data_IF_110296854502
#
_entry.id   IF_110296854502
#
_cell.length_a   1.000
_cell.length_b   1.000
_cell.length_c   1.000
_cell.angle_alpha   90.00
_cell.angle_beta   90.00
_cell.angle_gamma   90.00
#
_symmetry.space_group_name_H-M   'P 1'
#
loop_
_entity.id
_entity.type
_entity.pdbx_description
1 polymer ?
#
# COMPACT_ATOMS: atom_id res chain seq x y z
N UNK A 1 -23.25 -13.45 -33.81
CA UNK A 1 -23.87 -12.19 -33.66
C UNK A 1 -22.67 -11.31 -33.50
N UNK A 2 -22.93 -10.27 -34.06
CA UNK A 2 -21.83 -9.28 -34.30
C UNK A 2 -21.61 -8.62 -32.36
N UNK A 3 -20.68 -9.11 -32.02
CA UNK A 3 -19.84 -8.75 -31.33
C UNK A 3 -19.84 -7.17 -31.00
N UNK A 4 -20.43 -6.33 -29.99
CA UNK A 4 -20.69 -4.96 -29.72
C UNK A 4 -20.71 -3.91 -28.67
N UNK A 5 -21.31 -4.35 -27.47
CA UNK A 5 -20.94 -4.46 -25.86
C UNK A 5 -19.93 -5.04 -25.56
N UNK A 6 -19.05 -4.38 -24.71
CA UNK A 6 -18.48 -4.98 -23.66
C UNK A 6 -18.55 -6.29 -23.11
N UNK A 7 -18.49 -7.34 -22.89
CA UNK A 7 -18.78 -8.98 -22.53
C UNK A 7 -17.91 -9.54 -22.09
N UNK A 8 -18.14 -10.63 -21.09
CA UNK A 8 -17.36 -11.69 -20.51
C UNK A 8 -16.39 -12.70 -21.30
N UNK A 9 -17.15 -13.15 -21.87
CA UNK A 9 -17.56 -14.38 -23.30
C UNK A 9 -16.41 -13.74 -24.21
N UNK A 10 -16.53 -12.23 -24.52
CA UNK A 10 -16.00 -12.12 -25.76
C UNK A 10 -14.48 -11.15 -25.17
N UNK A 11 -14.53 -10.68 -23.61
CA UNK A 11 -13.39 -9.80 -23.68
C UNK A 11 -12.67 -10.18 -22.58
N UNK A 12 -12.95 -11.10 -21.76
CA UNK A 12 -12.02 -11.37 -20.33
C UNK A 12 -10.64 -11.33 -20.44
N UNK A 13 -10.55 -11.69 -21.48
CA UNK A 13 -8.71 -11.31 -21.19
C UNK A 13 -8.44 -9.70 -21.28
N UNK A 14 -9.42 -9.25 -22.29
CA UNK A 14 -8.92 -7.09 -22.14
C UNK A 14 -9.49 -6.42 -20.98
N UNK A 15 -10.06 -7.09 -20.14
CA UNK A 15 -10.72 -7.17 -18.61
C UNK A 15 -9.76 -6.97 -18.00
N UNK A 16 -9.18 -8.50 -17.90
CA UNK A 16 -8.25 -8.71 -16.98
C UNK A 16 -6.54 -7.92 -17.07
N UNK A 17 -6.48 -7.97 -18.48
CA UNK A 17 -5.13 -7.12 -18.91
C UNK A 17 -5.43 -5.24 -18.30
N UNK A 18 -6.18 -4.84 -18.21
CA UNK A 18 -6.98 -3.40 -17.60
C UNK A 18 -6.95 -3.47 -16.47
N UNK A 19 -7.49 -4.55 -15.74
CA UNK A 19 -7.37 -4.88 -14.51
C UNK A 19 -5.83 -4.75 -13.37
N UNK A 20 -4.92 -5.49 -14.15
CA UNK A 20 -3.79 -5.96 -14.24
C UNK A 20 -2.68 -4.62 -14.03
N UNK A 21 -3.15 -3.71 -15.01
CA UNK A 21 -2.41 -2.28 -14.60
C UNK A 21 -2.94 -1.51 -13.31
N UNK A 22 -2.39 -1.34 -12.68
CA UNK A 22 -2.75 -0.88 -11.37
C UNK A 22 -3.04 0.66 -11.12
N UNK A 23 -2.52 1.49 -12.97
CA UNK A 23 -3.40 2.38 -13.00
C UNK A 23 -4.38 2.76 -13.36
N UNK A 24 -4.46 1.76 -14.47
CA UNK A 24 -6.15 1.84 -14.96
C UNK A 24 -7.06 1.05 -14.03
N UNK A 25 -6.38 -0.01 -13.47
CA UNK A 25 -7.68 -0.25 -12.33
C UNK A 25 -7.89 0.54 -11.44
N UNK A 26 -7.10 1.09 -10.30
CA UNK A 26 -7.48 1.89 -9.66
C UNK A 26 -8.40 2.76 -10.15
N UNK A 27 -8.93 3.63 -11.06
CA UNK A 27 -9.47 4.46 -11.46
C UNK A 27 -10.46 3.49 -12.04
N UNK A 28 -10.94 2.49 -12.23
CA UNK A 28 -11.98 2.23 -13.04
C UNK A 28 -12.79 1.53 -11.26
N UNK A 29 -11.83 1.42 -10.89
CA UNK A 29 -12.65 0.60 -9.22
C UNK A 29 -13.00 1.94 -8.05
N UNK A 30 -12.14 2.86 -8.00
CA UNK A 30 -12.97 4.27 -7.18
C UNK A 30 -14.10 4.43 -8.13
N UNK A 31 -14.37 4.44 -9.48
CA UNK A 31 -15.50 5.40 -10.19
C UNK A 31 -16.43 4.38 -9.79
N UNK A 32 -16.38 2.85 -9.58
CA UNK A 32 -17.11 1.86 -9.42
C UNK A 32 -17.59 2.17 -7.70
N UNK A 33 -16.90 2.60 -7.25
CA UNK A 33 -17.43 2.54 -5.51
C UNK A 33 -17.83 3.82 -4.98
N UNK A 34 -17.84 4.38 -6.03
CA UNK A 34 -18.64 5.80 -6.25
C UNK A 34 -19.56 5.43 -6.31
N UNK A 35 -20.08 4.60 -7.74
CA UNK A 35 -21.32 4.63 -8.18
C UNK A 35 -21.89 3.44 -7.42
N UNK A 36 -21.36 2.76 -7.11
CA UNK A 36 -22.01 1.39 -6.29
C UNK A 36 -21.86 1.35 -4.61
N UNK A 37 -21.12 1.65 -4.51
CA UNK A 37 -21.35 1.80 -2.47
C UNK A 37 -21.22 3.15 -1.72
N UNK A 38 -21.29 4.24 -2.72
CA UNK A 38 -21.67 5.18 -2.22
C UNK A 38 -23.30 5.29 -2.44
N UNK A 39 -23.51 5.51 -3.83
CA UNK A 39 -24.62 6.04 -4.37
C UNK A 39 -25.95 4.72 -4.69
N UNK A 40 -25.39 3.24 -4.71
CA UNK A 40 -26.17 2.47 -5.10
C UNK A 40 -26.75 2.38 -6.50
N UNK A 41 -25.76 2.76 -7.00
CA UNK A 41 -26.13 2.86 -8.87
C UNK A 41 -27.60 3.83 -9.08
N UNK A 42 -27.89 4.55 -8.22
CA UNK A 42 -28.77 5.74 -8.49
C UNK A 42 -30.26 5.77 -7.55
N UNK A 43 -30.32 3.52 -7.22
CA UNK A 43 -31.17 2.85 -6.99
C UNK A 43 -32.01 3.34 -5.53
N UNK A 44 -31.68 4.15 -4.93
CA UNK A 44 -31.62 5.21 -3.87
C UNK A 44 -31.91 6.30 -3.59
N UNK A 45 -33.01 6.76 -4.31
CA UNK A 45 -33.87 8.06 -4.61
C UNK A 45 -33.19 8.73 -3.54
N UNK A 46 -33.86 8.45 -2.03
CA UNK A 46 -33.90 9.48 -0.96
C UNK A 46 -32.43 9.45 -0.34
N UNK A 47 -31.52 8.65 -0.51
CA UNK A 47 -29.63 9.13 -0.34
C UNK A 47 -29.45 9.96 -1.16
N UNK A 48 -29.74 9.62 -2.49
CA UNK A 48 -29.47 10.89 -3.75
C UNK A 48 -30.00 12.36 -3.25
N UNK A 49 -31.40 12.45 -2.69
CA UNK A 49 -31.74 13.85 -2.42
C UNK A 49 -31.15 14.23 -1.08
N UNK A 50 -30.63 13.59 -0.21
CA UNK A 50 -30.05 13.39 0.99
C UNK A 50 -28.58 14.29 0.56
N UNK A 51 -27.96 13.69 -0.38
CA UNK A 51 -26.62 14.32 -0.57
C UNK A 51 -26.62 14.99 -1.31
N UNK A 52 -27.80 15.49 -2.26
CA UNK A 52 -27.90 16.79 -2.96
C UNK A 52 -28.10 17.88 -1.88
N UNK A 53 -29.29 17.86 -0.79
CA UNK A 53 -28.98 18.63 0.50
C UNK A 53 -27.98 18.98 1.39
N UNK A 54 -27.48 18.13 1.07
CA UNK A 54 -26.02 18.47 1.94
C UNK A 54 -24.66 19.79 0.97
N UNK A 55 -25.02 19.42 -0.03
CA UNK A 55 -23.82 19.75 -0.96
C UNK A 55 -24.47 21.33 -1.55
N UNK A 56 -25.82 21.81 -1.17
CA UNK A 56 -26.44 23.37 -1.52
C UNK A 56 -26.03 24.17 -0.18
N UNK A 57 -25.34 23.33 1.07
CA UNK A 57 -25.31 24.26 2.43
C UNK A 57 -23.90 25.18 2.30
N UNK A 58 -24.08 26.06 2.38
CA UNK A 58 -22.72 27.26 2.82
C UNK A 58 -21.68 26.70 3.61
N UNK A 59 -21.92 26.08 4.76
CA UNK A 59 -20.96 25.18 5.45
C UNK A 59 -21.58 24.01 5.65
N UNK A 60 -21.08 23.02 5.77
CA UNK A 60 -21.37 21.48 6.18
C UNK A 60 -20.89 21.12 7.18
N UNK A 61 -21.63 21.17 8.29
CA UNK A 61 -21.62 20.50 10.00
C UNK A 61 -21.67 19.18 9.86
N UNK A 62 -20.97 18.67 11.24
CA UNK A 62 -20.64 17.48 11.26
C UNK A 62 -22.53 16.72 11.43
N UNK A 63 -22.54 17.66 12.45
CA UNK A 63 -24.26 17.08 12.35
C UNK A 63 -25.26 17.11 11.27
N UNK A 64 -24.67 18.17 10.17
CA UNK A 64 -25.99 17.68 8.52
C UNK A 64 -25.75 16.35 7.63
N UNK A 65 -24.46 16.36 8.07
CA UNK A 65 -23.72 14.48 7.69
C UNK A 65 -24.86 13.71 8.50
N UNK A 66 -24.96 13.52 9.73
CA UNK A 66 -25.22 12.67 10.76
C UNK A 66 -27.15 12.27 10.67
N UNK A 67 -27.49 13.83 10.30
CA UNK A 67 -28.91 14.09 9.70
C UNK A 67 -29.33 13.59 8.60
N UNK A 68 -28.63 13.69 7.96
CA UNK A 68 -28.88 13.32 6.48
C UNK A 68 -28.45 11.79 5.71
N UNK A 69 -27.40 11.53 6.31
CA UNK A 69 -26.52 10.33 5.66
C UNK A 69 -26.59 9.39 6.74
N UNK A 70 -26.49 8.24 6.67
CA UNK A 70 -26.32 6.70 7.13
C UNK A 70 -24.91 6.60 7.63
N UNK A 71 -24.60 5.98 8.46
CA UNK A 71 -23.23 5.71 8.77
C UNK A 71 -22.65 5.25 7.90
N UNK A 72 -22.87 4.17 7.44
CA UNK A 72 -22.24 3.46 5.82
C UNK A 72 -22.04 4.55 4.82
N UNK A 73 -22.57 5.26 4.61
CA UNK A 73 -22.39 6.23 3.56
C UNK A 73 -21.21 7.23 3.92
N UNK A 74 -21.54 7.70 5.32
CA UNK A 74 -20.27 9.05 5.95
C UNK A 74 -18.91 8.30 6.19
N UNK A 75 -19.00 6.74 6.39
CA UNK A 75 -17.20 6.21 6.40
C UNK A 75 -17.01 5.97 5.21
N UNK A 76 -18.16 5.44 4.19
CA UNK A 76 -17.52 5.40 2.93
C UNK A 76 -16.86 6.57 2.43
N UNK A 77 -17.43 7.60 2.52
CA UNK A 77 -17.11 9.21 2.00
C UNK A 77 -16.30 9.60 2.57
N UNK A 78 -15.66 9.16 4.28
CA UNK A 78 -14.50 9.29 4.81
C UNK A 78 -13.12 8.61 3.97
N UNK A 79 -13.31 7.20 4.24
CA UNK A 79 -12.62 6.54 3.68
C UNK A 79 -11.81 6.96 2.24
N UNK A 80 -12.90 7.24 1.48
CA UNK A 80 -12.45 7.56 0.21
C UNK A 80 -11.65 8.98 0.22
N UNK A 81 -12.46 10.22 1.50
CA UNK A 81 -11.16 10.95 1.67
C UNK A 81 -11.77 12.45 0.56
N UNK A 82 -13.06 12.05 0.39
CA UNK A 82 -13.99 12.99 0.13
C UNK A 82 -13.90 13.97 1.14
N UNK A 83 -13.63 14.31 2.29
CA UNK A 83 -13.55 14.85 3.35
C UNK A 83 -12.03 15.44 4.01
N UNK A 84 -11.49 16.41 3.37
CA UNK A 84 -10.32 16.87 3.50
C UNK A 84 -9.71 17.20 4.65
N UNK A 85 -10.37 17.58 5.89
CA UNK A 85 -10.55 17.49 7.04
C UNK A 85 -10.60 16.50 8.37
N UNK A 86 -10.77 15.79 8.01
CA UNK A 86 -11.08 14.11 8.86
C UNK A 86 -10.39 12.93 7.95
N UNK A 87 -9.75 12.35 8.71
CA UNK A 87 -8.78 11.29 8.49
C UNK A 87 -9.77 9.97 8.59
N UNK A 88 -10.74 10.00 9.67
CA UNK A 88 -11.44 8.73 10.11
C UNK A 88 -12.62 8.10 10.44
N UNK A 89 -13.67 7.30 10.21
CA UNK A 89 -15.17 7.92 11.39
C UNK A 89 -14.86 8.04 12.99
N UNK A 90 -13.43 7.45 13.45
CA UNK A 90 -13.25 7.68 14.78
C UNK A 90 -13.10 9.03 15.17
N UNK A 91 -12.11 9.68 14.11
CA UNK A 91 -11.71 11.27 14.16
C UNK A 91 -13.12 12.23 14.13
N UNK A 92 -13.97 11.59 13.12
CA UNK A 92 -15.19 12.37 12.52
C UNK A 92 -16.40 12.02 13.87
N UNK A 93 -16.04 10.89 14.47
CA UNK A 93 -17.24 10.57 15.96
C UNK A 93 -16.67 11.76 16.88
N UNK A 94 -15.15 11.64 17.02
CA UNK A 94 -14.94 13.00 18.51
C UNK A 94 -14.92 14.10 18.29
N UNK A 95 -15.42 14.67 17.04
CA UNK A 95 -15.99 16.40 16.98
C UNK A 95 -16.84 16.46 17.23
N UNK A 96 -17.48 17.97 17.80
CA UNK A 96 -18.47 18.31 18.19
C UNK A 96 -19.09 18.57 16.88
N UNK A 97 -20.40 18.39 17.26
CA UNK A 97 -21.72 18.82 15.58
C UNK A 97 -21.58 19.89 15.10
N UNK A 98 -21.19 20.92 15.62
CA UNK A 98 -20.77 22.26 15.13
C UNK A 98 -19.22 22.04 14.41
N UNK A 99 -18.71 21.22 14.43
CA UNK A 99 -17.53 21.00 13.37
C UNK A 99 -17.95 21.71 11.95
N UNK A 100 -17.30 22.16 11.33
CA UNK A 100 -17.23 22.39 9.46
C UNK A 100 -16.48 21.06 9.11
N UNK A 101 -16.79 20.68 8.38
CA UNK A 101 -16.28 19.74 7.61
C UNK A 101 -15.98 20.26 5.88
N UNK A 102 -14.62 20.08 5.68
CA UNK A 102 -14.13 20.63 4.28
C UNK A 102 -14.11 19.56 3.15
N UNK A 103 -15.13 20.00 2.08
CA UNK A 103 -15.21 19.15 1.13
C UNK A 103 -14.49 19.75 0.11
N UNK A 104 -13.95 19.22 -1.12
CA UNK A 104 -12.87 18.98 -2.05
C UNK A 104 -13.42 20.50 -2.69
N UNK A 105 -12.92 21.18 -3.54
CA UNK A 105 -13.06 22.09 -4.14
C UNK A 105 -14.46 21.90 -5.06
N UNK A 106 -13.98 20.58 -5.65
CA UNK A 106 -15.39 19.93 -6.19
C UNK A 106 -15.83 18.23 -6.13
N UNK A 107 -16.81 17.76 -5.85
CA UNK A 107 -16.94 16.59 -5.64
C UNK A 107 -17.97 15.84 -6.39
N UNK A 108 -18.31 14.80 -6.18
CA UNK A 108 -18.98 13.90 -6.96
C UNK A 108 -20.24 14.74 -7.36
N UNK A 109 -20.56 14.97 -8.46
CA UNK A 109 -22.14 15.74 -8.98
C UNK A 109 -23.03 13.86 -9.70
N UNK A 110 -23.95 14.24 -9.26
CA UNK A 110 -25.05 13.81 -9.85
C UNK A 110 -25.78 14.32 -10.90
N UNK A 111 -25.99 14.30 -12.21
CA UNK A 111 -26.85 14.79 -13.28
C UNK A 111 -27.52 13.64 -14.10
N UNK A 112 -28.62 14.30 -14.37
CA UNK A 112 -29.64 13.03 -15.55
C UNK A 112 -29.43 11.62 -15.42
N UNK A 113 -29.34 11.52 -14.19
CA UNK A 113 -28.81 9.63 -13.75
C UNK A 113 -27.48 9.09 -14.18
N UNK A 114 -26.60 10.54 -13.70
CA UNK A 114 -25.29 9.71 -14.42
C UNK A 114 -24.24 10.47 -13.06
N UNK A 115 -23.73 9.63 -12.49
CA UNK A 115 -22.61 9.88 -11.38
C UNK A 115 -21.22 10.27 -12.53
N UNK A 116 -20.58 11.62 -12.26
CA UNK A 116 -19.61 12.18 -12.88
C UNK A 116 -18.83 12.44 -11.07
N UNK A 117 -17.51 11.68 -11.46
CA UNK A 117 -16.27 12.28 -10.89
C UNK A 117 -14.98 13.13 -11.46
N UNK A 118 -14.97 14.70 -10.69
CA UNK A 118 -14.04 15.18 -11.07
C UNK A 118 -12.58 14.90 -11.20
N UNK A 119 -11.66 14.81 -12.43
CA UNK A 119 -10.53 14.42 -12.24
C UNK A 119 -9.87 14.32 -11.24
N UNK A 120 -9.56 15.82 -10.30
CA UNK A 120 -8.80 16.18 -9.23
C UNK A 120 -9.10 15.77 -8.09
N UNK A 121 -10.23 15.22 -7.79
CA UNK A 121 -10.72 14.45 -6.62
C UNK A 121 -10.96 13.09 -7.20
N UNK A 122 -11.11 12.37 -8.21
CA UNK A 122 -10.78 11.00 -8.45
C UNK A 122 -9.32 10.85 -8.49
N UNK A 123 -8.36 11.99 -8.80
CA UNK A 123 -6.66 11.63 -8.74
C UNK A 123 -6.36 11.70 -6.76
N UNK A 124 -6.88 12.44 -6.05
CA UNK A 124 -6.34 12.87 -4.86
C UNK A 124 -6.69 11.53 -4.08
N UNK A 125 -8.34 10.97 -4.28
CA UNK A 125 -8.83 9.92 -3.34
C UNK A 125 -7.81 8.78 -3.34
N UNK A 126 -7.40 8.40 -5.48
CA UNK A 126 -6.89 7.19 -6.01
C UNK A 126 -5.30 7.67 -5.02
N UNK A 127 -4.58 8.36 -5.18
CA UNK A 127 -3.70 9.26 -4.70
C UNK A 127 -2.74 9.02 -3.54
N UNK A 128 -3.87 9.07 -2.14
CA UNK A 128 -4.14 9.32 -1.01
C UNK A 128 -3.72 7.93 -0.83
N UNK A 129 -4.44 6.78 -1.05
CA UNK A 129 -4.18 5.39 -0.77
C UNK A 129 -2.94 4.44 -2.23
N UNK A 130 -2.74 5.16 -2.66
CA UNK A 130 -1.86 4.50 -3.63
C UNK A 130 -0.79 5.15 -4.63
N UNK A 131 0.09 5.55 -3.61
CA UNK A 131 0.97 6.63 -4.24
C UNK A 131 1.92 6.28 -5.24
N UNK A 132 1.82 5.34 -5.67
CA UNK A 132 2.69 4.89 -7.42
C UNK A 132 1.94 5.44 -8.45
N UNK A 133 0.61 5.89 -8.43
CA UNK A 133 -0.37 6.78 -8.95
C UNK A 133 0.39 8.29 -8.91
N UNK A 134 1.06 9.15 -9.77
CA UNK A 134 1.23 9.95 -10.36
C UNK A 134 0.32 10.24 -11.42
N UNK A 135 0.70 11.79 -11.58
CA UNK A 135 -0.68 12.62 -11.99
C UNK A 135 -0.74 12.42 -13.59
N UNK A 136 0.63 12.24 -14.20
CA UNK A 136 1.19 11.30 -15.40
C UNK A 136 0.71 9.95 -16.06
N UNK A 137 0.82 9.21 -15.15
CA UNK A 137 0.23 8.18 -15.12
C UNK A 137 -0.70 7.76 -14.62
N UNK A 138 -1.96 8.74 -14.00
CA UNK A 138 -3.06 8.95 -14.06
C UNK A 138 -3.72 9.20 -15.31
N UNK A 139 -3.09 10.46 -15.98
CA UNK A 139 -3.76 11.20 -17.12
C UNK A 139 -3.64 9.56 -18.48
N UNK A 140 -2.45 9.28 -18.46
CA UNK A 140 -2.51 8.27 -19.59
C UNK A 140 -3.59 7.16 -19.06
N UNK A 141 -3.59 6.83 -18.09
CA UNK A 141 -4.56 5.55 -17.71
C UNK A 141 -5.92 6.22 -18.27
N UNK A 142 -6.35 7.42 -17.53
CA UNK A 142 -7.85 8.45 -18.38
C UNK A 142 -7.55 7.66 -19.90
N UNK A 143 -6.74 8.09 -20.59
CA UNK A 143 -7.00 8.18 -22.45
C UNK A 143 -7.00 6.99 -22.62
N UNK A 144 -5.92 6.03 -21.89
CA UNK A 144 -5.88 4.83 -22.22
C UNK A 144 -7.86 4.25 -21.85
N UNK A 145 -8.38 4.10 -20.85
CA UNK A 145 -9.60 3.66 -20.77
C UNK A 145 -10.64 4.28 -21.47
N UNK A 146 -10.33 5.36 -22.14
CA UNK A 146 -11.65 5.74 -22.90
C UNK A 146 -11.77 5.34 -23.89
N UNK A 147 -10.14 4.84 -24.66
CA UNK A 147 -9.98 3.72 -25.71
C UNK A 147 -9.77 2.65 -25.74
N UNK A 148 -10.26 1.21 -25.26
CA UNK A 148 -9.89 0.36 -25.17
C UNK A 148 -10.09 -0.41 -26.77
N UNK A 149 -9.33 -0.85 -27.29
CA UNK A 149 -9.36 -1.86 -28.96
C UNK A 149 -9.54 -3.58 -28.26
N UNK A 150 -11.06 -3.89 -28.80
CA UNK A 150 -11.15 -5.18 -28.55
C UNK A 150 -10.46 -6.15 -29.08
N UNK A 151 -9.98 -7.13 -28.39
CA UNK A 151 -9.16 -8.10 -29.21
C UNK A 151 -9.59 -9.20 -30.36
N UNK A 152 -10.66 -9.36 -30.13
CA UNK A 152 -11.51 -10.32 -30.85
C UNK A 152 -12.58 -9.79 -31.98
N UNK A 153 -12.60 -8.27 -32.03
CA UNK A 153 -13.00 -7.31 -32.97
C UNK A 153 -12.99 -6.15 -33.50
N UNK A 154 -12.64 -5.37 -33.92
CA UNK A 154 -12.54 -4.45 -34.80
C UNK A 154 -13.26 -2.81 -33.64
N UNK A 155 -14.27 -3.45 -32.81
CA UNK A 155 -14.60 -2.36 -31.88
C UNK A 155 -13.63 -1.66 -30.59
N UNK A 156 -13.90 -0.44 -30.34
CA UNK A 156 -13.38 0.06 -29.50
C UNK A 156 -14.57 0.33 -27.96
N UNK A 157 -13.76 0.02 -27.16
CA UNK A 157 -14.69 -0.12 -26.31
C UNK A 157 -14.40 1.13 -24.79
N UNK A 158 -15.66 2.02 -25.08
CA UNK A 158 -14.68 3.12 -23.91
C UNK A 158 -15.51 2.87 -21.76
N UNK A 159 -14.45 2.08 -21.38
CA UNK A 159 -14.53 1.99 -20.05
C UNK A 159 -15.05 3.13 -19.07
N UNK A 160 -14.58 3.88 -19.63
CA UNK A 160 -14.85 5.69 -18.62
C UNK A 160 -15.56 6.38 -19.97
N UNK A 161 -16.48 7.39 -19.35
CA UNK A 161 -17.03 8.60 -20.43
C UNK A 161 -15.97 10.00 -19.68
N UNK A 162 -15.80 10.65 -20.31
CA UNK A 162 -15.59 12.05 -20.20
C UNK A 162 -16.68 13.16 -20.38
N UNK A 163 -17.61 13.72 -19.37
CA UNK A 163 -18.63 14.73 -19.37
C UNK A 163 -18.30 16.01 -19.40
N UNK A 164 -18.13 16.53 -20.04
CA UNK A 164 -18.05 18.06 -19.95
C UNK A 164 -16.37 18.44 -19.73
N UNK A 165 -15.68 19.04 -19.23
CA UNK A 165 -14.24 19.38 -18.93
C UNK A 165 -14.15 18.64 -17.23
N UNK A 166 -13.06 17.49 -17.91
CA UNK A 166 -12.50 16.96 -16.59
C UNK A 166 -14.11 16.27 -15.63
N UNK A 167 -14.80 15.95 -15.88
CA UNK A 167 -15.43 14.98 -15.42
C UNK A 167 -15.84 13.38 -16.00
N UNK A 168 -15.76 12.46 -14.61
CA UNK A 168 -15.26 11.20 -15.51
C UNK A 168 -16.58 10.23 -14.71
N UNK A 169 -16.76 9.29 -15.72
CA UNK A 169 -18.03 8.87 -15.40
C UNK A 169 -17.63 6.98 -16.06
N UNK A 170 -18.14 5.77 -15.14
CA UNK A 170 -17.78 4.64 -15.14
C UNK A 170 -18.88 3.75 -16.40
N UNK A 171 -18.30 3.49 -17.25
CA UNK A 171 -19.15 2.64 -18.02
C UNK A 171 -20.03 1.65 -17.67
N UNK A 172 -21.75 1.61 -18.33
CA UNK A 172 -22.71 0.80 -17.76
C UNK A 172 -22.05 -0.67 -18.13
N UNK A 173 -21.46 -1.20 -19.06
CA UNK A 173 -20.75 -2.63 -19.98
C UNK A 173 -19.41 -2.82 -18.14
N UNK A 174 -18.91 -1.85 -17.80
CA UNK A 174 -17.79 -2.45 -17.15
C UNK A 174 -18.25 -2.40 -15.62
N UNK A 175 -19.38 -1.76 -15.30
CA UNK A 175 -20.15 -1.39 -13.88
C UNK A 175 -20.62 -2.25 -13.73
N UNK A 176 -21.66 -3.63 -14.85
CA UNK A 176 -22.55 -4.74 -14.75
C UNK A 176 -21.38 -6.00 -14.71
N UNK A 177 -20.17 -6.01 -15.41
CA UNK A 177 -19.03 -6.85 -15.03
C UNK A 177 -18.78 -7.03 -13.84
N UNK A 178 -18.36 -5.93 -13.62
CA UNK A 178 -17.76 -5.83 -12.05
C UNK A 178 -18.56 -6.41 -10.99
N UNK A 179 -19.88 -5.37 -11.12
CA UNK A 179 -20.84 -6.19 -10.02
C UNK A 179 -21.18 -7.37 -9.95
N UNK A 180 -20.81 -8.09 -10.94
CA UNK A 180 -21.12 -10.17 -10.77
C UNK A 180 -19.93 -10.69 -10.01
N UNK A 181 -19.18 -9.81 -9.62
CA UNK A 181 -17.75 -10.37 -8.47
C UNK A 181 -17.85 -10.04 -7.60
N UNK A 182 -19.03 -9.23 -7.20
CA UNK A 182 -19.36 -8.63 -5.82
C UNK A 182 -18.46 -7.62 -5.27
N UNK A 183 -18.27 -7.32 -3.98
CA UNK A 183 -17.67 -6.20 -3.25
C UNK A 183 -16.23 -5.60 -3.49
N UNK A 184 -16.00 -4.63 -4.28
CA UNK A 184 -14.89 -4.27 -4.56
C UNK A 184 -14.36 -3.34 -3.72
N UNK A 185 -14.99 -2.85 -3.03
CA UNK A 185 -15.07 -1.77 -1.77
C UNK A 185 -13.53 -2.62 -0.79
N UNK A 186 -13.63 -3.81 -0.41
CA UNK A 186 -13.46 -5.35 0.34
C UNK A 186 -12.09 -5.02 -0.01
N UNK A 187 -12.17 -5.84 -1.36
CA UNK A 187 -10.81 -5.64 -2.36
C UNK A 187 -9.93 -4.76 -2.17
N UNK A 188 -10.55 -3.47 -2.23
CA UNK A 188 -9.43 -2.44 -2.26
C UNK A 188 -8.92 -1.74 -0.87
N UNK A 189 -9.81 -2.20 0.60
CA UNK A 189 -9.97 -1.97 1.85
C UNK A 189 -8.80 -2.93 2.37
N UNK A 190 -8.30 -4.22 1.84
CA UNK A 190 -7.59 -4.93 2.11
C UNK A 190 -5.98 -4.64 1.35
N UNK A 191 -6.27 -4.25 -0.37
CA UNK A 191 -5.04 -3.95 -0.81
C UNK A 191 -4.28 -2.34 0.15
N UNK A 192 -5.15 -1.57 0.28
CA UNK A 192 -4.66 -0.68 1.23
C UNK A 192 -4.08 -1.01 2.22
N UNK A 193 -4.63 -1.43 3.33
CA UNK A 193 -4.30 -2.15 4.21
C UNK A 193 -2.71 -2.93 4.51
N UNK A 194 -2.95 -3.60 3.38
CA UNK A 194 -1.34 -4.43 3.18
C UNK A 194 -0.23 -3.11 2.65
N UNK A 195 -0.74 -2.38 1.87
CA UNK A 195 0.13 -0.87 1.52
C UNK A 195 0.82 -0.12 2.20
N UNK A 196 -0.17 -0.17 3.06
CA UNK A 196 0.17 0.78 4.59
C UNK A 196 1.08 0.21 5.32
N UNK A 197 0.84 -1.53 5.70
CA UNK A 197 1.96 -1.97 6.05
C UNK A 197 3.11 -2.47 5.38
N UNK A 198 3.49 -2.88 4.13
CA UNK A 198 4.33 -2.77 3.33
C UNK A 198 4.89 -0.88 3.61
N UNK A 199 4.30 0.32 3.35
CA UNK A 199 5.21 1.56 4.04
C UNK A 199 5.78 1.28 4.97
N UNK A 200 5.44 0.80 6.00
CA UNK A 200 5.90 1.09 7.56
C UNK A 200 7.16 -0.14 7.74
N UNK A 201 7.12 -0.93 7.11
CA UNK A 201 8.36 -2.07 6.90
C UNK A 201 9.19 -1.57 5.97
N UNK A 202 9.31 -0.93 4.89
CA UNK A 202 10.28 -0.14 4.27
C UNK A 202 10.53 0.89 5.36
N UNK A 203 9.97 2.25 6.20
CA UNK A 203 10.61 3.11 6.93
C UNK A 203 11.22 2.28 7.98
N UNK A 204 11.36 0.95 8.59
CA UNK A 204 11.88 0.57 9.42
C UNK A 204 13.30 -0.65 9.04
N UNK A 205 13.19 -0.76 7.73
CA UNK A 205 14.26 -1.36 6.90
C UNK A 205 15.15 -0.16 6.39
N UNK A 206 14.81 0.67 6.13
CA UNK A 206 15.75 1.77 5.76
C UNK A 206 16.51 2.43 6.96
N UNK A 207 15.88 2.53 8.11
CA UNK A 207 16.34 2.62 9.51
C UNK A 207 17.03 1.78 10.01
N UNK A 208 16.70 0.57 9.83
CA UNK A 208 18.05 -0.40 10.24
C UNK A 208 19.43 -0.44 9.57
N UNK A 209 18.96 -0.61 7.93
CA UNK A 209 19.95 -0.09 7.04
C UNK A 209 20.84 0.87 7.05
N UNK A 210 20.19 1.90 7.56
CA UNK A 210 21.20 3.31 8.04
C UNK A 210 21.89 2.99 9.35
N UNK A 211 21.69 2.25 9.88
CA UNK A 211 22.72 2.02 11.16
C UNK A 211 23.86 1.06 10.48
N UNK A 212 23.35 -0.35 9.72
CA UNK A 212 24.31 -1.26 9.21
C UNK A 212 25.32 -0.42 8.36
N UNK A 213 25.24 0.75 7.64
CA UNK A 213 25.83 1.36 7.04
C UNK A 213 26.71 2.36 8.06
N UNK A 214 26.74 2.84 8.94
CA UNK A 214 27.14 2.90 10.09
C UNK A 214 28.91 2.60 9.98
N UNK A 215 28.29 1.24 10.29
CA UNK A 215 29.08 -0.51 10.70
C UNK A 215 29.73 -0.42 9.46
N UNK A 216 29.62 -1.05 8.47
CA UNK A 216 29.73 -1.43 7.11
C UNK A 216 28.54 -1.17 5.76
N UNK A 217 28.61 -0.34 5.02
CA UNK A 217 28.04 -0.38 4.14
C UNK A 217 27.88 -1.79 3.32
N UNK A 218 29.21 -2.48 2.96
CA UNK A 218 29.06 -3.35 2.37
C UNK A 218 28.24 -4.68 2.64
N UNK A 219 27.60 -4.92 4.04
CA UNK A 219 27.12 -5.42 4.98
C UNK A 219 25.18 -5.12 4.07
N UNK A 220 25.37 -3.83 3.76
CA UNK A 220 23.71 -4.14 3.34
C UNK A 220 23.60 -4.15 1.72
N UNK A 221 24.76 -4.10 0.90
CA UNK A 221 24.53 -5.37 -0.74
C UNK A 221 23.80 -6.31 -0.31
N UNK A 222 23.04 -6.21 -1.75
CA UNK A 222 22.30 -7.77 -1.65
C UNK A 222 23.03 -8.70 -2.20
N UNK A 223 23.93 -9.40 -2.40
CA UNK A 223 24.89 -10.01 -2.71
C UNK A 223 25.92 -10.78 -0.91
N UNK A 224 26.12 -9.65 -0.46
CA UNK A 224 26.70 -9.80 0.83
C UNK A 224 25.71 -10.30 1.78
N UNK A 225 24.41 -9.67 2.10
CA UNK A 225 23.01 -9.93 3.02
C UNK A 225 22.84 -11.35 2.26
N UNK A 226 23.03 -11.95 1.30
CA UNK A 226 22.95 -13.34 0.59
C UNK A 226 23.22 -14.20 1.67
N UNK A 227 24.89 -13.94 1.64
CA UNK A 227 25.96 -14.49 2.39
C UNK A 227 25.25 -14.67 4.14
N UNK A 228 25.30 -13.52 4.57
CA UNK A 228 24.63 -13.15 5.84
C UNK A 228 22.94 -14.07 6.13
N UNK A 229 22.60 -14.27 5.28
CA UNK A 229 21.23 -15.06 5.17
C UNK A 229 21.58 -16.29 5.09
N UNK A 230 22.46 -17.09 4.77
CA UNK A 230 22.77 -18.29 4.91
C UNK A 230 23.79 -18.08 6.25
N UNK A 231 24.57 -17.78 6.68
CA UNK A 231 25.14 -18.00 8.01
C UNK A 231 23.89 -17.88 9.39
N UNK A 232 23.04 -16.99 9.17
CA UNK A 232 22.03 -17.25 10.10
C UNK A 232 21.47 -18.17 10.39
N UNK A 233 20.76 -19.15 9.26
CA UNK A 233 20.20 -20.23 8.82
C UNK A 233 20.54 -21.40 9.52
N UNK A 234 22.42 -21.81 8.86
CA UNK A 234 23.19 -22.50 9.10
C UNK A 234 23.50 -22.08 10.88
N UNK A 235 23.06 -21.22 11.30
CA UNK A 235 23.35 -20.71 13.02
C UNK A 235 25.36 -21.19 13.37
N UNK A 236 25.55 -20.63 12.24
CA UNK A 236 27.02 -20.05 11.72
C UNK A 236 27.42 -18.54 12.63
N UNK A 237 28.44 -18.13 13.28
CA UNK A 237 29.34 -16.75 13.39
C UNK A 237 29.17 -16.14 11.97
N UNK A 238 28.31 -15.07 11.82
CA UNK A 238 28.13 -14.38 11.02
C UNK A 238 29.23 -13.65 10.26
N UNK A 239 30.54 -12.93 10.92
CA UNK A 239 31.41 -12.24 10.54
C UNK A 239 32.54 -13.22 10.25
N UNK A 240 32.43 -13.96 10.99
CA UNK A 240 33.95 -15.35 10.71
C UNK A 240 33.32 -15.87 9.57
N UNK A 241 31.80 -16.49 8.89
CA UNK A 241 31.10 -16.48 8.02
C UNK A 241 31.45 -16.15 7.00
N UNK A 242 31.33 -14.93 6.78
CA UNK A 242 31.77 -14.02 5.65
C UNK A 242 33.58 -13.64 5.32
N UNK A 243 33.98 -13.84 6.49
CA UNK A 243 35.52 -14.09 6.02
C UNK A 243 36.02 -15.34 5.30
N UNK A 244 35.14 -16.50 5.47
CA UNK A 244 35.19 -17.78 5.11
C UNK A 244 34.87 -17.74 3.56
N UNK A 245 33.94 -16.76 3.46
CA UNK A 245 33.76 -16.69 2.12
C UNK A 245 34.37 -15.66 1.31
N UNK A 246 35.24 -15.36 2.00
CA UNK A 246 36.13 -14.27 1.47
C UNK A 246 35.23 -12.88 1.02
N UNK A 247 34.69 -12.42 2.13
CA UNK A 247 33.82 -10.82 1.18
C UNK A 247 34.92 -9.80 1.81
N UNK A 248 35.45 -9.09 1.36
CA UNK A 248 36.13 -8.32 1.67
C UNK A 248 35.59 -6.94 2.48
N UNK A 249 35.63 -7.30 3.48
CA UNK A 249 35.44 -5.87 4.81
C UNK A 249 36.83 -5.34 5.48
N UNK A 250 36.12 -3.75 5.83
CA UNK A 250 37.59 -3.24 6.38
C UNK A 250 38.27 -3.63 7.45
N UNK A 251 39.45 -3.06 7.94
CA UNK A 251 40.31 -3.67 8.78
C UNK A 251 39.60 -3.62 10.30
N UNK A 252 38.48 -2.75 10.39
CA UNK A 252 37.90 -2.91 11.72
C UNK A 252 37.38 -4.92 11.99
N UNK A 253 36.97 -5.19 11.26
CA UNK A 253 36.77 -6.67 11.01
C UNK A 253 37.97 -7.61 11.39
N UNK A 254 39.82 -6.89 11.22
CA UNK A 254 40.39 -7.99 11.54
C UNK A 254 40.75 -7.95 12.79
N UNK A 255 39.76 -8.81 13.99
CA UNK A 255 39.71 -9.01 14.87
C UNK A 255 41.83 -10.07 15.91
N UNK A 256 42.22 -9.89 15.25
CA UNK A 256 43.50 -10.58 15.11
C UNK A 256 44.67 -9.77 16.78
N UNK A 257 44.26 -8.41 16.16
CA UNK A 257 45.17 -7.39 16.86
C UNK A 257 44.41 -6.71 18.35
N UNK A 258 43.17 -7.28 18.41
CA UNK A 258 41.67 -6.72 19.29
C UNK A 258 41.89 -8.07 20.74
N UNK A 259 42.07 -7.57 21.86
CA UNK A 259 41.43 -8.02 22.86
C UNK A 259 39.83 -8.31 22.90
N UNK A 260 39.63 -8.94 22.19
CA UNK A 260 38.10 -9.43 22.54
C UNK A 260 37.39 -9.96 23.76
N UNK A 261 37.92 -9.63 24.67
CA UNK A 261 37.29 -9.39 26.05
C UNK A 261 36.99 -7.91 26.56
N UNK A 262 37.63 -6.58 25.68
CA UNK A 262 36.95 -5.38 25.83
C UNK A 262 35.39 -5.29 25.84
N UNK A 263 35.25 -4.20 26.39
CA UNK A 263 34.26 -4.07 26.50
C UNK A 263 33.06 -3.08 25.40
N UNK A 264 33.98 -2.31 24.80
CA UNK A 264 33.75 -1.88 23.65
C UNK A 264 33.38 -2.64 22.12
N UNK A 265 34.66 -3.48 22.28
CA UNK A 265 34.75 -4.57 21.52
C UNK A 265 33.41 -5.48 21.39
N UNK A 266 32.83 -5.99 22.72
CA UNK A 266 31.79 -6.86 22.80
C UNK A 266 30.69 -5.93 22.56
N UNK A 267 30.60 -4.59 22.64
CA UNK A 267 29.15 -3.92 22.78
C UNK A 267 29.39 -3.55 21.12
N UNK A 268 30.12 -3.48 20.42
CA UNK A 268 30.26 -3.21 19.00
C UNK A 268 30.07 -4.53 18.14
N UNK A 269 30.38 -5.59 18.60
CA UNK A 269 29.70 -6.34 17.82
C UNK A 269 28.29 -6.98 18.23
N UNK A 270 27.86 -6.86 19.26
CA UNK A 270 27.00 -7.49 19.69
C UNK A 270 25.58 -6.31 18.74
N UNK A 271 26.02 -5.25 19.17
CA UNK A 271 24.81 -4.65 18.38
C UNK A 271 24.97 -4.91 16.94
N UNK A 272 26.03 -4.53 16.15
CA UNK A 272 26.01 -5.22 14.73
C UNK A 272 25.74 -6.11 14.48
N UNK A 273 25.91 -7.65 15.08
CA UNK A 273 24.96 -8.54 15.11
C UNK A 273 23.67 -8.58 15.30
N UNK A 274 23.12 -7.76 16.38
CA UNK A 274 21.68 -7.27 16.92
C UNK A 274 20.87 -6.93 15.08
N UNK A 275 21.52 -5.90 14.92
CA UNK A 275 20.94 -4.88 13.72
C UNK A 275 20.67 -6.23 12.13
N UNK A 276 21.60 -6.79 12.33
CA UNK A 276 21.83 -7.79 10.94
C UNK A 276 20.63 -8.93 11.38
N UNK A 277 20.65 -9.21 12.72
CA UNK A 277 19.34 -9.70 12.78
C UNK A 277 18.22 -9.64 12.29
N UNK A 278 18.18 -8.34 12.53
CA UNK A 278 16.72 -7.47 13.04
C UNK A 278 16.82 -7.31 11.12
N UNK A 279 17.52 -7.16 10.72
CA UNK A 279 17.44 -6.81 8.80
C UNK A 279 17.08 -7.99 8.58
N UNK A 280 17.61 -9.60 8.69
CA UNK A 280 17.05 -10.65 8.52
C UNK A 280 15.41 -10.96 8.67
N UNK A 281 15.12 -10.28 9.60
CA UNK A 281 13.76 -10.69 10.35
C UNK A 281 12.66 -9.83 9.42
N UNK A 282 13.28 -8.26 8.89
CA UNK A 282 12.63 -7.44 8.26
C UNK A 282 12.30 -8.63 6.86
N UNK A 283 13.47 -8.97 6.32
CA UNK A 283 13.73 -9.40 4.95
C UNK A 283 12.04 -10.86 4.78
N UNK A 284 12.42 -11.65 5.82
CA UNK A 284 11.53 -12.94 5.93
C UNK A 284 9.59 -12.20 6.43
N UNK A 285 9.86 -10.80 6.64
CA UNK A 285 8.42 -10.44 7.01
C UNK A 285 8.14 -9.68 5.20
N UNK A 286 8.98 -9.15 4.86
CA UNK A 286 8.67 -8.41 3.50
C UNK A 286 8.26 -10.19 2.58
N UNK A 287 8.99 -10.86 2.66
CA UNK A 287 8.63 -12.42 1.99
C UNK A 287 7.31 -12.40 2.08
N UNK A 288 6.45 -12.88 3.45
CA UNK A 288 5.73 -13.47 3.69
C UNK A 288 4.53 -12.29 2.89
N UNK A 289 4.68 -11.06 3.33
CA UNK A 289 4.08 -9.76 2.60
C UNK A 289 4.16 -10.03 1.13
N UNK A 290 5.04 -10.18 0.21
CA UNK A 290 5.05 -10.21 -1.09
C UNK A 290 3.69 -11.59 -1.45
N UNK A 291 4.18 -12.59 -0.69
CA UNK A 291 3.42 -13.81 -0.32
C UNK A 291 1.70 -13.26 -0.82
N UNK A 292 1.34 -12.59 0.38
CA UNK A 292 -0.17 -11.78 0.34
C UNK A 292 -0.13 -10.73 -0.95
N UNK A 293 0.71 -10.38 -0.87
CA UNK A 293 0.33 -9.52 -2.41
C UNK A 293 -0.28 -10.55 -4.09
N UNK A 294 0.63 -11.80 -3.71
CA UNK A 294 0.51 -12.49 -5.05
C UNK A 294 -0.52 -13.22 -5.54
N UNK A 295 -1.78 -12.59 -4.44
CA UNK A 295 -3.21 -13.01 -4.32
C UNK A 295 -3.86 -11.96 -5.41
N UNK A 296 -3.16 -10.78 -5.96
CA UNK A 296 -4.09 -10.21 -6.85
C UNK A 296 -3.30 -9.35 -7.96
N UNK A 297 -1.82 -9.62 -7.40
CA UNK A 297 -0.81 -8.76 -8.04
C UNK A 297 0.67 -9.15 -8.20
N UNK A 298 1.59 -8.91 -9.17
CA UNK A 298 2.98 -9.33 -9.23
C UNK A 298 2.96 -10.29 -10.11
N UNK A 299 4.65 -10.71 -10.15
CA UNK A 299 4.51 -11.82 -11.41
C UNK A 299 4.08 -13.65 -11.19
N UNK A 300 4.45 -13.84 -9.91
CA UNK A 300 3.69 -14.74 -9.89
C UNK A 300 2.42 -15.16 -9.15
N UNK A 301 1.28 -13.96 -9.91
CA UNK A 301 0.05 -13.99 -9.64
C UNK A 301 -0.30 -15.44 -9.49
N UNK A 302 -1.41 -15.52 -8.36
CA UNK A 302 -2.53 -16.80 -8.22
C UNK A 302 -3.71 -16.70 -9.13
N UNK A 303 -4.13 -15.79 -8.68
CA UNK A 303 -5.77 -15.20 -9.08
C UNK A 303 -5.51 -14.24 -10.25
N UNK A 304 -6.42 -13.72 -11.57
CA UNK A 304 -6.71 -12.34 -12.15
C UNK A 304 -8.06 -11.46 -10.58
N UNK A 305 -7.56 -10.23 -11.80
CA UNK A 305 -8.09 -9.57 -10.34
C UNK A 305 -9.69 -9.67 -10.19
N UNK A 306 -9.92 -10.28 -10.99
CA UNK A 306 -11.63 -10.43 -10.78
C UNK A 306 -12.05 -11.62 -9.98
N UNK A 307 -10.95 -12.82 -10.19
CA UNK A 307 -10.91 -13.80 -8.59
C UNK A 307 -11.10 -13.64 -7.69
N UNK A 308 -9.78 -12.66 -7.49
CA UNK A 308 -9.70 -11.77 -6.39
C UNK A 308 -10.59 -11.03 -5.56
N UNK A 309 -11.30 -10.62 -6.52
CA UNK A 309 -12.81 -9.48 -5.96
C UNK A 309 -13.41 -10.63 -5.28
N UNK A 310 -14.06 -11.74 -6.16
CA UNK A 310 -14.86 -12.58 -5.60
C UNK A 310 -14.39 -13.41 -4.39
N UNK A 311 -13.52 -13.75 -4.43
CA UNK A 311 -13.20 -15.08 -3.21
C UNK A 311 -13.06 -13.49 -2.11
N UNK A 312 -12.59 -12.41 -2.09
CA UNK A 312 -12.77 -11.38 -0.92
C UNK A 312 -14.03 -11.08 -0.52
N UNK A 313 -15.07 -11.11 -1.41
CA UNK A 313 -16.18 -10.66 -1.43
C UNK A 313 -17.00 -11.42 -0.61
N UNK A 314 -17.20 -13.24 -1.04
CA UNK A 314 -17.99 -14.34 -0.49
C UNK A 314 -16.65 -15.21 0.88
N UNK A 315 -15.64 -14.60 0.57
CA UNK A 315 -14.37 -14.99 1.64
C UNK A 315 -14.53 -16.87 1.50
N UNK A 316 -14.37 -17.19 -0.03
CA UNK A 316 -13.88 -18.08 -0.87
C UNK A 316 -12.47 -18.27 0.08
N UNK A 317 -12.52 -19.79 0.94
CA UNK A 317 -11.72 -20.05 1.21
C UNK A 317 -10.98 -19.82 2.65
N UNK A 318 -11.93 -19.19 3.31
CA UNK A 318 -11.81 -17.83 4.26
C UNK A 318 -10.01 -17.04 4.09
N UNK A 319 -10.21 -16.26 2.66
CA UNK A 319 -9.24 -15.10 2.19
C UNK A 319 -9.16 -14.81 3.40
N UNK A 320 -9.91 -14.03 3.58
CA UNK A 320 -10.08 -12.26 4.12
C UNK A 320 -9.47 -12.74 6.03
N UNK A 321 -10.49 -14.08 6.19
CA UNK A 321 -9.63 -14.26 7.52
C UNK A 321 -8.00 -14.61 7.70
N UNK A 322 -7.46 -15.38 6.51
CA UNK A 322 -6.40 -15.81 6.70
C UNK A 322 -5.24 -14.48 6.29
N UNK A 323 -5.75 -13.48 5.43
CA UNK A 323 -4.99 -12.45 5.11
C UNK A 323 -5.12 -11.39 6.56
N UNK A 324 -6.11 -11.43 7.36
CA UNK A 324 -6.25 -10.55 8.56
C UNK A 324 -5.07 -11.21 9.35
N UNK A 325 -5.43 -12.70 9.90
CA UNK A 325 -4.58 -13.08 10.46
C UNK A 325 -3.15 -12.98 10.37
N UNK A 326 -2.35 -13.49 8.94
CA UNK A 326 -1.25 -12.81 8.65
C UNK A 326 -1.03 -11.95 8.75
N UNK A 327 -1.66 -10.72 8.52
CA UNK A 327 -1.42 -9.29 8.72
C UNK A 327 -1.23 -8.73 10.46
N UNK A 328 -2.07 -9.46 11.23
CA UNK A 328 -1.36 -9.52 12.66
C UNK A 328 -0.78 -9.41 12.91
N UNK A 329 -0.51 -11.04 12.57
CA UNK A 329 1.30 -12.17 13.39
C UNK A 329 2.35 -11.01 12.75
N UNK A 330 2.41 -10.79 11.08
CA UNK A 330 3.11 -9.97 10.94
C UNK A 330 3.32 -8.08 11.72
N UNK A 331 2.43 -7.58 12.05
CA UNK A 331 2.62 -6.71 12.69
C UNK A 331 3.07 -6.55 14.28
N UNK A 332 2.72 -8.01 14.84
CA UNK A 332 3.54 -8.05 16.01
C UNK A 332 4.81 -8.31 15.74
N UNK A 333 5.17 -9.00 14.92
CA UNK A 333 6.80 -9.08 15.13
C UNK A 333 7.80 -7.42 14.05
N UNK A 334 6.96 -6.92 13.62
CA UNK A 334 7.49 -5.57 13.45
C UNK A 334 7.10 -4.67 14.55
N UNK A 335 6.33 -4.34 14.98
CA UNK A 335 6.48 -3.74 16.84
C UNK A 335 7.50 -4.40 17.91
N UNK A 336 7.36 -5.52 17.67
CA UNK A 336 9.27 -6.27 18.33
C UNK A 336 10.16 -5.60 18.11
N UNK A 337 10.67 -5.42 16.21
CA UNK A 337 11.40 -4.89 15.78
C UNK A 337 11.70 -3.49 16.13
N UNK A 338 10.58 -2.87 16.26
CA UNK A 338 10.32 -0.92 16.07
C UNK A 338 10.91 -1.11 17.65
N UNK A 339 10.38 -1.89 18.73
CA UNK A 339 10.62 -1.39 19.92
C UNK A 339 12.20 -1.67 19.78
N UNK A 340 12.98 -3.03 19.35
CA UNK A 340 14.60 -3.08 19.94
C UNK A 340 15.15 -1.56 18.73
N UNK A 341 14.58 -1.26 17.98
CA UNK A 341 15.19 -0.36 17.05
C UNK A 341 15.10 0.81 17.68
N UNK A 342 14.26 1.19 17.89
CA UNK A 342 14.36 2.42 19.10
C UNK A 342 15.06 2.48 20.05
N UNK A 343 15.71 1.83 20.66
CA UNK A 343 16.53 1.99 21.26
C UNK A 343 18.00 2.27 21.18
N UNK A 344 18.38 2.29 19.41
CA UNK A 344 19.14 3.18 18.94
C UNK A 344 19.13 4.45 18.63
N UNK A 345 19.95 5.16 18.88
CA UNK A 345 20.29 6.46 18.01
C UNK A 345 21.21 6.24 17.18
N UNK A 346 21.23 7.12 15.98
CA UNK A 346 22.30 7.26 15.52
C UNK A 346 23.38 8.44 15.56
N UNK A 347 23.42 8.87 16.66
CA UNK A 347 24.30 9.24 17.24
C UNK A 347 25.69 8.20 17.95
N UNK A 348 24.85 7.54 18.77
CA UNK A 348 25.34 6.51 19.77
C UNK A 348 25.77 5.35 18.74
N UNK A 349 25.60 5.22 17.74
CA UNK A 349 26.00 3.89 16.77
C UNK A 349 27.08 4.36 16.11
N UNK A 350 27.56 6.00 15.74
CA UNK A 350 28.61 6.46 15.60
C UNK A 350 29.52 6.39 16.16
N UNK A 351 29.33 6.93 17.69
CA UNK A 351 29.99 7.14 18.83
C UNK A 351 30.74 5.80 18.89
N UNK A 352 30.20 4.83 19.40
CA UNK A 352 30.55 3.13 19.41
C UNK A 352 31.33 2.79 18.12
N UNK A 353 31.28 3.15 16.84
CA UNK A 353 31.96 2.78 15.87
C UNK A 353 32.69 3.25 15.58
N UNK A 354 33.35 4.85 16.30
CA UNK A 354 34.28 5.45 16.45
C UNK A 354 35.35 5.37 17.28
N UNK A 355 34.63 4.71 18.37
CA UNK A 355 35.67 4.52 19.72
C UNK A 355 36.14 3.56 19.47
N UNK A 356 35.13 2.18 18.83
CA UNK A 356 35.84 0.78 18.54
C UNK A 356 37.22 0.71 17.13
N UNK A 357 37.11 1.98 16.43
CA UNK A 357 37.83 2.68 15.59
C UNK A 357 39.20 3.08 16.02
N UNK A 358 38.87 3.77 17.24
CA UNK A 358 39.52 4.00 18.00
C UNK A 358 40.84 2.98 18.78
N UNK A 359 39.92 1.86 19.08
CA UNK A 359 40.86 0.74 20.21
C UNK A 359 41.40 -0.12 18.93
N UNK A 360 41.74 -0.08 17.82
CA UNK A 360 42.00 -0.57 16.87
C UNK A 360 43.56 0.40 16.52
N UNK A 361 43.12 1.64 16.46
CA UNK A 361 44.80 2.13 16.06
C UNK A 361 45.57 2.49 17.44
N UNK A 362 44.71 2.23 18.80
CA UNK A 362 45.57 2.18 20.13
C UNK A 362 46.10 0.95 19.97
N UNK A 363 45.69 -0.09 19.83
CA UNK A 363 46.24 -1.81 20.34
C UNK A 363 47.11 -1.80 18.84
N UNK A 364 47.70 -1.07 17.85
CA UNK A 364 48.27 -1.48 16.21
C UNK A 364 49.94 -0.62 16.51
N UNK A 365 50.12 0.66 18.06
CA UNK A 365 50.84 1.20 17.87
C UNK A 365 51.65 0.58 19.17
N UNK A 366 51.63 -0.74 19.48
CA UNK A 366 51.93 -1.90 20.61
C UNK A 366 52.42 -2.53 19.62
#
# INVERSE_FOLDING_TARGET
>A
MEHKSLTLEHDKNLIDKILEDVHTRYIILFLYIVRNDLFKDLSDTGLVESYERVLILEDIYKSNMNNFLDKYFVETYIDLGLIKNIRSLREFEQKADDFILKLGEETVTIEKNTISMPDDTLFLMVHKKFKSLNRRNFNLALTRLKSVRCEKSNIIHSLIFEIGEHDYVLSDDIYYILDQYGNIYQAIKIEVTIEGFHQRLVEIKEKIENYIEVFEPKLNSKAVFKKIKSAIEQSKDVIQYLKDENVELSDKFSFGRIDTSEEIFTKWKSQLVSLIELRDKIEQIDGRLIELKSYYTGKNKINSYLEFIEMVSFNEDEIVDKIQTLLIELRKELVMINEVISKFTMKEVKLLNLDYERLIILGNDD
#
